data_IF_225402118038
#
_entry.id   IF_225402118038
#
_cell.length_a   1.000
_cell.length_b   1.000
_cell.length_c   1.000
_cell.angle_alpha   90.00
_cell.angle_beta   90.00
_cell.angle_gamma   90.00
#
_symmetry.space_group_name_H-M   'P 1'
#
loop_
_entity.id
_entity.type
_entity.pdbx_description
1 polymer ?
#
# COMPACT_ATOMS: atom_id res chain seq x y z
N UNK A 1 34.52 -43.80 9.56
CA UNK A 1 33.31 -43.25 9.76
C UNK A 1 32.30 -42.18 8.99
N UNK A 2 31.78 -41.55 8.27
CA UNK A 2 31.13 -40.61 7.61
C UNK A 2 29.90 -40.15 8.10
N UNK A 3 29.76 -39.65 9.04
CA UNK A 3 28.70 -38.91 9.77
C UNK A 3 27.64 -38.04 8.98
N UNK A 4 26.76 -38.81 8.24
CA UNK A 4 26.01 -38.21 7.84
C UNK A 4 24.74 -37.18 8.63
N UNK A 5 24.90 -36.31 8.47
CA UNK A 5 24.03 -35.40 9.30
C UNK A 5 22.85 -35.53 8.19
N UNK A 6 21.70 -35.84 9.40
CA UNK A 6 20.28 -35.54 9.10
C UNK A 6 19.93 -33.94 8.19
N UNK A 7 20.03 -34.53 7.18
CA UNK A 7 19.38 -33.34 5.88
C UNK A 7 18.59 -32.81 6.56
N UNK A 8 18.58 -31.29 6.79
CA UNK A 8 17.30 -31.03 7.95
C UNK A 8 16.42 -30.34 7.20
N UNK A 9 15.39 -31.10 7.04
CA UNK A 9 14.25 -30.94 6.80
C UNK A 9 14.25 -30.16 6.15
N UNK A 10 14.79 -30.18 4.30
CA UNK A 10 14.89 -29.16 3.72
C UNK A 10 13.62 -28.27 3.70
N UNK A 11 13.25 -27.04 4.31
CA UNK A 11 12.66 -26.57 4.63
C UNK A 11 11.78 -25.66 3.67
N UNK A 12 10.55 -26.71 3.43
CA UNK A 12 9.57 -26.56 2.18
C UNK A 12 9.42 -24.76 1.95
N UNK A 13 10.09 -24.06 1.36
CA UNK A 13 9.45 -23.16 1.25
C UNK A 13 8.23 -23.14 0.33
N UNK A 14 7.24 -22.07 1.51
CA UNK A 14 5.96 -22.54 1.23
C UNK A 14 6.12 -21.61 -0.48
N UNK A 15 4.85 -22.64 -0.89
CA UNK A 15 4.69 -22.08 -2.72
C UNK A 15 4.33 -20.45 -2.40
N UNK A 16 3.42 -20.29 -1.33
CA UNK A 16 3.34 -18.50 -1.43
C UNK A 16 3.47 -17.95 -1.97
N UNK A 17 5.20 -18.04 -1.96
CA UNK A 17 5.70 -16.45 -2.84
C UNK A 17 4.83 -16.44 -4.23
N UNK A 18 4.49 -17.40 -5.06
CA UNK A 18 4.09 -17.56 -6.56
C UNK A 18 2.78 -16.50 -6.38
N UNK A 19 1.83 -16.98 -5.46
CA UNK A 19 0.24 -16.61 -5.81
C UNK A 19 0.51 -15.22 -5.26
N UNK A 20 1.31 -14.72 -4.23
CA UNK A 20 1.90 -13.11 -4.26
C UNK A 20 2.33 -11.90 -4.94
N UNK A 21 3.28 -12.93 -5.81
CA UNK A 21 3.25 -11.49 -7.49
C UNK A 21 2.70 -11.36 -8.17
N UNK A 22 1.52 -12.45 -8.29
CA UNK A 22 0.38 -12.17 -9.28
C UNK A 22 -0.37 -10.98 -8.75
N UNK A 23 -1.02 -11.37 -7.67
CA UNK A 23 -1.92 -10.29 -7.08
C UNK A 23 -1.49 -8.47 -7.90
N UNK A 24 0.01 -8.79 -7.19
CA UNK A 24 0.66 -7.15 -7.70
C UNK A 24 0.43 -6.87 -9.18
N UNK A 25 0.50 -7.76 -10.21
CA UNK A 25 1.00 -7.59 -11.59
C UNK A 25 -0.80 -7.62 -12.39
N UNK A 26 -1.80 -8.60 -11.05
CA UNK A 26 -3.26 -8.17 -11.60
C UNK A 26 -3.50 -7.23 -11.18
N UNK A 27 -2.85 -6.03 -10.25
CA UNK A 27 -3.59 -5.35 -10.09
C UNK A 27 -3.07 -3.72 -10.59
N UNK A 28 -1.77 -4.29 -11.79
CA UNK A 28 -1.07 -3.58 -12.33
C UNK A 28 -2.16 -3.33 -13.83
N UNK A 29 -2.89 -4.68 -14.19
CA UNK A 29 -3.52 -4.27 -15.42
C UNK A 29 -4.58 -4.33 -15.13
N UNK A 30 -5.46 -4.27 -13.78
CA UNK A 30 -7.02 -3.82 -13.38
C UNK A 30 -7.06 -2.08 -13.93
N UNK A 31 -5.93 -1.76 -13.79
CA UNK A 31 -5.82 -0.14 -13.78
C UNK A 31 -5.93 0.20 -15.08
N UNK A 32 -5.29 0.08 -16.27
CA UNK A 32 -5.71 0.49 -17.86
C UNK A 32 -6.53 0.46 -18.04
N UNK A 33 -7.29 -1.57 -17.79
CA UNK A 33 -8.20 -2.39 -18.21
C UNK A 33 -9.76 -1.18 -17.47
N UNK A 34 -10.00 -0.61 -16.25
CA UNK A 34 -10.37 0.33 -16.16
C UNK A 34 -10.93 1.64 -16.89
N UNK A 35 -9.36 2.39 -17.35
CA UNK A 35 -9.78 3.41 -17.68
C UNK A 35 -10.12 3.50 -19.56
N UNK A 36 -9.46 1.70 -19.77
CA UNK A 36 -9.90 1.02 -20.95
C UNK A 36 -11.78 1.55 -21.34
N UNK A 37 -12.18 0.67 -19.97
CA UNK A 37 -13.66 0.84 -20.24
C UNK A 37 -14.30 2.29 -20.32
N UNK A 38 -13.72 2.89 -19.40
CA UNK A 38 -14.46 4.16 -18.97
C UNK A 38 -14.54 4.92 -20.20
N UNK A 39 -13.42 4.82 -21.35
CA UNK A 39 -13.20 5.42 -22.65
C UNK A 39 -14.09 4.57 -23.17
N UNK A 40 -14.19 3.13 -23.42
CA UNK A 40 -14.81 2.64 -24.20
C UNK A 40 -16.23 2.40 -24.07
N UNK A 41 -17.01 2.67 -22.95
CA UNK A 41 -18.20 2.69 -22.72
C UNK A 41 -18.48 3.99 -23.46
N UNK A 42 -18.60 5.07 -23.03
CA UNK A 42 -19.52 6.00 -23.90
C UNK A 42 -19.10 6.21 -24.94
N UNK A 43 -17.88 5.78 -26.16
CA UNK A 43 -17.59 5.81 -27.43
C UNK A 43 -18.58 4.72 -27.90
N UNK A 44 -18.59 3.49 -26.96
CA UNK A 44 -19.81 2.50 -27.71
C UNK A 44 -20.99 2.82 -27.63
N UNK A 45 -21.12 3.94 -26.84
CA UNK A 45 -23.06 4.07 -26.50
C UNK A 45 -23.19 5.37 -27.61
N UNK A 46 -21.86 6.08 -27.76
CA UNK A 46 -21.84 6.88 -29.29
C UNK A 46 -22.23 5.84 -30.28
N UNK A 47 -21.18 5.18 -30.56
CA UNK A 47 -21.60 4.46 -31.94
C UNK A 47 -23.07 3.64 -31.91
N UNK A 48 -23.58 3.31 -31.23
CA UNK A 48 -24.94 2.51 -30.55
C UNK A 48 -25.72 3.72 -30.87
N UNK A 49 -26.13 4.75 -30.98
CA UNK A 49 -26.92 5.54 -30.86
C UNK A 49 -26.85 6.09 -32.17
N UNK A 50 -25.58 6.45 -32.53
CA UNK A 50 -25.65 6.56 -34.46
C UNK A 50 -25.49 5.66 -35.24
N UNK A 51 -26.09 4.51 -35.10
CA UNK A 51 -26.46 3.41 -35.94
C UNK A 51 -27.46 3.59 -36.65
N UNK A 52 -28.20 4.29 -35.83
CA UNK A 52 -30.04 4.37 -36.77
C UNK A 52 -29.69 5.26 -37.40
N UNK A 53 -29.25 6.26 -37.60
CA UNK A 53 -28.73 7.05 -38.74
C UNK A 53 -28.63 7.42 -39.92
N UNK A 54 -29.57 8.13 -40.84
CA UNK A 54 -29.18 7.80 -41.73
C UNK A 54 -27.67 8.64 -42.09
N UNK A 55 -27.48 7.84 -43.72
CA UNK A 55 -25.64 8.35 -43.67
C UNK A 55 -25.17 9.68 -44.58
N UNK A 56 -26.27 10.27 -44.93
CA UNK A 56 -25.54 12.03 -45.02
C UNK A 56 -25.92 12.82 -43.57
N UNK A 57 -26.45 12.17 -42.73
CA UNK A 57 -26.75 12.62 -41.21
C UNK A 57 -25.19 12.58 -40.52
N UNK A 58 -25.03 11.02 -40.73
CA UNK A 58 -23.73 10.74 -39.80
C UNK A 58 -23.05 11.29 -40.25
N UNK A 59 -22.34 11.84 -41.38
CA UNK A 59 -21.13 12.68 -41.96
C UNK A 59 -21.36 13.81 -42.17
N UNK A 60 -22.14 14.42 -41.56
CA UNK A 60 -22.59 16.24 -40.97
C UNK A 60 -21.74 16.29 -39.83
N UNK A 61 -21.79 15.04 -38.90
CA UNK A 61 -21.95 15.17 -37.61
C UNK A 61 -20.74 14.76 -36.78
N UNK A 62 -20.21 13.83 -37.95
CA UNK A 62 -18.65 13.48 -37.47
C UNK A 62 -17.70 14.52 -36.99
N UNK A 63 -17.64 15.51 -37.43
CA UNK A 63 -16.77 16.47 -36.54
C UNK A 63 -16.84 16.89 -35.09
N UNK A 64 -18.21 16.75 -34.86
CA UNK A 64 -18.44 16.98 -33.70
C UNK A 64 -18.31 15.88 -32.67
N UNK A 65 -18.90 14.57 -33.24
CA UNK A 65 -18.13 13.71 -32.68
C UNK A 65 -16.93 12.92 -32.33
N UNK A 66 -16.29 13.75 -32.97
CA UNK A 66 -14.57 13.22 -32.79
C UNK A 66 -14.31 14.44 -32.00
N UNK A 67 -14.91 15.86 -31.55
CA UNK A 67 -14.61 16.64 -30.96
C UNK A 67 -15.05 16.28 -29.43
N UNK A 68 -16.35 15.36 -29.27
CA UNK A 68 -17.02 14.77 -28.27
C UNK A 68 -15.37 13.74 -27.74
N UNK A 69 -15.55 12.97 -28.85
CA UNK A 69 -14.59 11.64 -28.13
C UNK A 69 -13.13 12.20 -28.11
N UNK A 70 -12.77 13.48 -28.57
CA UNK A 70 -11.66 13.71 -28.17
C UNK A 70 -11.22 14.80 -26.58
N UNK A 71 -12.46 15.41 -26.36
CA UNK A 71 -13.31 15.59 -25.00
C UNK A 71 -13.09 14.56 -24.15
N UNK A 72 -13.51 13.72 -24.05
CA UNK A 72 -13.76 12.05 -23.62
C UNK A 72 -11.88 11.47 -23.28
N UNK A 73 -11.45 12.00 -24.09
CA UNK A 73 -10.50 11.42 -23.76
C UNK A 73 -9.31 11.89 -23.23
N UNK A 74 -9.41 13.68 -23.48
CA UNK A 74 -8.74 14.83 -22.73
C UNK A 74 -9.78 14.44 -20.79
N UNK A 75 -10.74 14.21 -20.98
CA UNK A 75 -11.04 13.92 -19.75
C UNK A 75 -10.54 12.38 -18.85
N UNK A 76 -10.19 11.47 -19.87
CA UNK A 76 -9.79 10.56 -18.82
C UNK A 76 -7.98 10.22 -18.73
N UNK A 77 -7.62 11.41 -19.71
CA UNK A 77 -5.55 11.99 -19.61
C UNK A 77 -6.03 11.99 -17.83
N UNK A 78 -6.40 12.06 -17.08
CA UNK A 78 -6.25 13.21 -15.57
C UNK A 78 -6.41 11.31 -14.97
N UNK A 79 -7.14 10.40 -15.26
CA UNK A 79 -6.89 9.18 -15.06
C UNK A 79 -5.67 8.48 -14.45
N UNK A 80 -4.53 9.07 -15.96
CA UNK A 80 -3.52 8.45 -15.40
C UNK A 80 -2.57 8.88 -14.31
N UNK A 81 -3.00 9.84 -13.83
CA UNK A 81 -2.51 10.26 -12.80
C UNK A 81 -2.88 10.02 -10.95
N UNK A 82 -4.03 9.00 -11.49
CA UNK A 82 -4.51 8.46 -10.02
C UNK A 82 -3.96 8.11 -8.96
N UNK A 83 -2.97 7.78 -9.17
CA UNK A 83 -1.92 7.14 -8.26
C UNK A 83 -0.91 8.49 -7.45
N UNK A 84 -0.76 9.21 -7.91
CA UNK A 84 0.64 10.50 -7.59
C UNK A 84 -0.19 11.25 -7.08
N UNK A 85 -1.87 12.04 -7.45
CA UNK A 85 -2.29 12.95 -7.18
C UNK A 85 -4.18 13.12 -6.66
N UNK A 86 -4.60 11.96 -6.28
CA UNK A 86 -6.28 12.14 -6.42
C UNK A 86 -7.05 13.10 -6.03
N UNK A 87 -6.75 14.17 -5.61
CA UNK A 87 -6.98 15.28 -5.77
C UNK A 87 -6.95 16.44 -6.66
N UNK A 88 -6.04 16.23 -7.09
CA UNK A 88 -5.77 16.82 -8.71
C UNK A 88 -6.40 16.03 -10.37
N UNK A 89 -6.51 14.99 -9.69
CA UNK A 89 -7.38 14.18 -10.49
C UNK A 89 -9.24 14.84 -10.68
N UNK A 90 -9.65 14.68 -9.09
CA UNK A 90 -10.43 14.85 -9.19
C UNK A 90 -10.98 16.39 -9.21
N UNK A 91 -10.18 17.45 -9.05
CA UNK A 91 -10.39 18.95 -9.74
C UNK A 91 -9.91 18.56 -11.24
N UNK A 92 -9.01 18.19 -11.81
CA UNK A 92 -9.04 18.65 -12.98
C UNK A 92 -10.63 18.02 -14.14
N UNK A 93 -10.92 16.83 -13.07
CA UNK A 93 -12.54 16.23 -13.84
C UNK A 93 -13.44 17.09 -13.72
N UNK A 94 -13.37 17.73 -12.29
CA UNK A 94 -14.42 18.72 -12.57
C UNK A 94 -14.48 19.61 -12.75
N UNK A 95 -12.76 20.41 -12.89
CA UNK A 95 -12.78 21.14 -13.81
C UNK A 95 -13.41 21.11 -15.55
N UNK A 96 -12.63 19.89 -15.77
CA UNK A 96 -12.99 19.39 -17.02
C UNK A 96 -15.00 19.31 -17.55
N UNK A 97 -15.32 19.20 -16.59
CA UNK A 97 -16.79 19.04 -16.51
C UNK A 97 -17.77 20.41 -16.86
N UNK A 98 -17.16 21.53 -16.54
CA UNK A 98 -17.99 22.82 -16.70
C UNK A 98 -17.53 23.25 -17.54
N UNK A 99 -17.33 22.92 -18.93
CA UNK A 99 -16.58 23.83 -20.09
C UNK A 99 -18.09 23.23 -20.84
N UNK A 100 -18.79 21.89 -20.71
CA UNK A 100 -20.02 21.58 -21.24
C UNK A 100 -20.89 22.81 -21.04
N UNK A 101 -21.62 22.23 -19.80
CA UNK A 101 -22.56 23.83 -19.34
C UNK A 101 -22.26 25.44 -20.25
N UNK A 102 -20.95 25.70 -20.27
CA UNK A 102 -20.74 26.80 -21.02
C UNK A 102 -20.47 26.86 -22.46
N UNK A 103 -20.13 26.08 -22.80
CA UNK A 103 -20.54 25.13 -24.64
C UNK A 103 -21.58 25.81 -25.34
N UNK A 104 -22.85 25.17 -24.23
CA UNK A 104 -24.06 24.86 -24.17
C UNK A 104 -24.76 26.44 -24.44
N UNK A 105 -24.45 27.22 -23.38
CA UNK A 105 -24.55 28.44 -23.36
C UNK A 105 -24.40 29.61 -25.00
N UNK A 106 -22.95 28.79 -25.20
CA UNK A 106 -22.26 29.84 -26.43
C UNK A 106 -22.94 29.67 -27.70
N UNK A 107 -22.89 28.47 -27.62
CA UNK A 107 -23.24 27.27 -29.33
C UNK A 107 -24.59 26.61 -28.74
N UNK A 108 -25.81 26.66 -29.80
CA UNK A 108 -26.91 25.94 -29.86
C UNK A 108 -26.50 24.48 -30.24
N UNK A 109 -25.89 23.52 -29.27
CA UNK A 109 -25.84 21.90 -29.43
C UNK A 109 -27.12 21.45 -29.84
N UNK A 110 -27.17 20.76 -30.83
CA UNK A 110 -28.10 19.55 -30.97
C UNK A 110 -28.40 18.60 -29.49
N UNK A 111 -29.96 18.36 -29.25
CA UNK A 111 -30.35 17.71 -28.37
C UNK A 111 -29.83 16.34 -28.29
N UNK A 112 -29.78 15.85 -29.00
CA UNK A 112 -29.12 14.21 -28.92
C UNK A 112 -27.11 14.33 -28.34
N UNK A 113 -26.34 15.46 -28.67
CA UNK A 113 -25.46 15.46 -28.37
C UNK A 113 -25.28 16.00 -26.75
N UNK A 114 -26.51 16.23 -25.96
CA UNK A 114 -26.72 17.12 -24.84
C UNK A 114 -26.85 15.31 -24.13
N UNK A 115 -27.09 14.15 -24.82
CA UNK A 115 -27.44 12.71 -24.06
C UNK A 115 -25.81 12.15 -24.26
N UNK A 116 -24.99 12.46 -24.87
CA UNK A 116 -23.20 12.11 -24.67
C UNK A 116 -22.79 12.60 -23.69
N UNK A 117 -23.09 13.80 -23.57
CA UNK A 117 -22.70 14.75 -22.02
C UNK A 117 -23.14 14.02 -21.08
N UNK A 118 -24.49 13.32 -20.48
CA UNK A 118 -24.62 12.46 -19.42
C UNK A 118 -23.77 11.05 -19.60
N UNK A 119 -23.20 10.60 -20.28
CA UNK A 119 -22.13 9.51 -20.19
C UNK A 119 -21.20 10.05 -19.94
N UNK A 120 -20.40 11.15 -20.25
CA UNK A 120 -19.68 11.96 -19.53
C UNK A 120 -19.54 11.43 -17.35
N UNK A 121 -20.76 11.35 -17.07
CA UNK A 121 -21.19 11.30 -15.71
C UNK A 121 -20.22 9.83 -15.17
N UNK A 122 -19.67 8.80 -16.11
CA UNK A 122 -18.75 7.95 -15.22
C UNK A 122 -17.53 8.36 -15.33
N UNK A 123 -17.25 9.27 -15.50
CA UNK A 123 -16.00 9.72 -15.66
C UNK A 123 -15.93 10.38 -14.02
N UNK A 124 -16.70 10.80 -13.79
CA UNK A 124 -17.02 11.74 -12.41
C UNK A 124 -17.10 10.43 -11.04
N UNK A 125 -17.93 9.12 -11.16
CA UNK A 125 -18.00 8.46 -10.54
C UNK A 125 -16.42 7.53 -10.63
N UNK A 126 -15.83 7.64 -11.63
CA UNK A 126 -14.37 7.13 -11.99
C UNK A 126 -13.48 7.98 -10.41
N UNK A 127 -13.56 9.14 -10.83
CA UNK A 127 -12.88 10.19 -9.92
C UNK A 127 -13.32 10.01 -8.79
N UNK A 128 -14.82 9.95 -8.09
CA UNK A 128 -14.75 9.61 -6.63
C UNK A 128 -14.44 8.47 -6.58
N UNK A 129 -14.27 7.26 -6.85
CA UNK A 129 -13.77 6.06 -6.69
C UNK A 129 -12.11 6.00 -5.92
N UNK A 130 -11.60 6.53 -7.42
CA UNK A 130 -10.20 6.82 -6.74
C UNK A 130 -9.70 7.84 -5.84
N UNK A 131 -10.11 8.55 -5.43
CA UNK A 131 -10.33 9.95 -4.38
C UNK A 131 -10.85 9.14 -2.98
N UNK A 132 -11.76 8.27 -3.13
CA UNK A 132 -11.75 7.19 -1.96
C UNK A 132 -10.81 5.72 -1.91
N UNK A 133 -10.20 5.17 -2.80
CA UNK A 133 -9.59 4.45 -3.17
C UNK A 133 -8.04 4.81 -2.73
N UNK A 134 -7.58 5.92 -2.84
CA UNK A 134 -6.53 6.45 -3.00
C UNK A 134 -6.11 7.80 -2.11
N UNK A 135 -7.13 8.30 -1.51
CA UNK A 135 -7.43 9.75 -0.55
C UNK A 135 -6.36 9.55 0.54
N UNK A 136 -5.48 10.77 1.25
CA UNK A 136 -5.26 10.39 2.50
C UNK A 136 -5.93 10.40 3.75
N UNK A 137 -7.31 9.66 3.75
CA UNK A 137 -7.79 9.20 5.34
C UNK A 137 -9.46 9.52 4.76
N UNK A 138 -10.35 8.60 5.29
CA UNK A 138 -11.94 9.13 5.25
C UNK A 138 -12.42 10.03 5.44
N UNK A 139 -11.67 10.73 6.50
CA UNK A 139 -11.94 11.77 6.89
C UNK A 139 -12.23 13.33 6.05
N UNK A 140 -10.91 13.17 4.97
CA UNK A 140 -10.86 13.88 4.11
C UNK A 140 -11.53 14.21 2.95
N UNK A 141 -11.88 12.70 2.66
CA UNK A 141 -12.57 12.42 1.11
C UNK A 141 -14.06 12.06 1.08
N UNK A 142 -15.25 12.22 2.55
CA UNK A 142 -16.53 12.73 2.63
C UNK A 142 -17.34 13.96 2.09
N UNK A 143 -16.28 14.99 1.21
CA UNK A 143 -16.72 16.19 0.59
C UNK A 143 -16.88 15.71 -0.94
N UNK A 144 -16.48 14.45 -1.25
CA UNK A 144 -16.03 14.43 -2.75
C UNK A 144 -17.40 13.49 -3.34
N UNK A 145 -17.99 12.62 -2.77
CA UNK A 145 -19.36 12.79 -3.15
C UNK A 145 -20.05 13.62 -3.32
N UNK A 146 -20.64 14.48 -2.08
CA UNK A 146 -21.29 15.56 -2.41
C UNK A 146 -21.10 16.66 -3.40
N UNK A 147 -20.11 17.02 -3.31
CA UNK A 147 -19.41 18.07 -4.79
C UNK A 147 -19.48 17.30 -6.32
N UNK A 148 -19.40 15.73 -6.29
CA UNK A 148 -19.57 15.53 -7.32
C UNK A 148 -20.97 15.04 -7.76
N UNK A 149 -22.65 14.77 -6.77
CA UNK A 149 -23.66 14.58 -6.92
C UNK A 149 -24.02 16.47 -7.48
N UNK A 150 -23.96 17.43 -6.90
CA UNK A 150 -24.13 18.90 -6.85
C UNK A 150 -23.07 19.28 -8.56
N UNK A 151 -22.06 19.10 -8.45
CA UNK A 151 -21.93 19.01 -10.08
C UNK A 151 -22.43 18.46 -10.93
N UNK A 152 -22.96 17.07 -11.18
CA UNK A 152 -23.47 16.38 -12.10
C UNK A 152 -24.85 17.15 -11.99
N UNK A 153 -25.85 17.20 -11.01
CA UNK A 153 -26.88 17.89 -11.15
C UNK A 153 -26.75 19.19 -11.37
N UNK A 154 -26.33 19.58 -11.45
CA UNK A 154 -25.94 21.02 -11.84
C UNK A 154 -25.49 21.59 -13.39
N UNK A 155 -25.01 20.43 -13.89
CA UNK A 155 -24.38 20.15 -15.24
C UNK A 155 -25.62 19.39 -15.94
N UNK A 156 -25.93 18.71 -15.72
CA UNK A 156 -27.15 18.18 -16.10
C UNK A 156 -28.43 19.22 -16.65
N UNK A 157 -29.02 20.00 -15.29
CA UNK A 157 -30.14 20.94 -15.01
C UNK A 157 -29.52 21.98 -16.16
N UNK A 158 -28.42 22.41 -15.74
CA UNK A 158 -28.17 23.44 -17.15
C UNK A 158 -28.02 23.25 -18.36
N UNK A 159 -28.00 21.93 -18.49
CA UNK A 159 -28.25 21.61 -20.00
C UNK A 159 -29.24 21.23 -20.40
N UNK A 160 -30.69 20.71 -19.61
CA UNK A 160 -31.73 20.85 -19.91
C UNK A 160 -32.64 22.39 -19.79
N UNK A 161 -32.07 23.46 -19.06
CA UNK A 161 -32.42 24.46 -19.19
C UNK A 161 -32.31 25.16 -20.61
N UNK A 162 -30.37 24.76 -21.18
CA UNK A 162 -30.45 25.87 -22.39
C UNK A 162 -31.37 24.83 -23.97
N UNK A 163 -31.50 23.87 -23.50
CA UNK A 163 -32.76 22.77 -24.50
C UNK A 163 -33.95 23.61 -24.25
N UNK A 164 -33.84 24.17 -23.58
CA UNK A 164 -35.30 25.43 -23.35
C UNK A 164 -37.06 24.38 -23.34
N UNK A 165 -36.58 23.33 -22.91
CA UNK A 165 -37.74 22.24 -23.26
C UNK A 165 -37.42 20.98 -22.11
N UNK A 166 -38.25 21.15 -21.05
CA UNK A 166 -37.87 19.80 -19.88
C UNK A 166 -39.34 19.16 -20.31
N UNK A 167 -39.42 18.37 -20.71
CA UNK A 167 -40.64 17.34 -21.07
C UNK A 167 -41.74 17.91 -21.91
N UNK A 168 -41.23 18.65 -22.91
CA UNK A 168 -41.82 19.05 -23.80
C UNK A 168 -42.53 19.96 -23.49
N UNK A 169 -42.38 20.75 -22.72
CA UNK A 169 -42.77 22.58 -21.81
C UNK A 169 -41.74 23.36 -21.80
N UNK A 170 -42.03 24.30 -21.88
CA UNK A 170 -40.72 25.28 -21.39
C UNK A 170 -40.40 25.44 -20.10
N UNK A 171 -39.19 25.34 -19.69
CA UNK A 171 -38.61 25.35 -18.77
C UNK A 171 -38.50 26.30 -17.73
N UNK A 172 -39.15 26.46 -16.68
CA UNK A 172 -39.48 27.90 -15.63
C UNK A 172 -38.40 27.05 -15.02
N UNK A 173 -37.98 28.68 -14.10
CA UNK A 173 -36.69 28.42 -12.75
C UNK A 173 -36.87 27.36 -12.11
N UNK A 174 -38.31 27.81 -12.11
CA UNK A 174 -38.71 26.23 -10.49
C UNK A 174 -38.64 25.07 -11.02
N UNK A 175 -38.51 24.94 -12.57
CA UNK A 175 -38.16 23.52 -12.65
C UNK A 175 -37.16 22.80 -13.14
N UNK A 176 -36.06 24.02 -13.03
CA UNK A 176 -34.90 23.84 -13.36
C UNK A 176 -34.10 23.24 -11.59
N UNK A 177 -34.59 23.58 -10.61
CA UNK A 177 -34.40 23.81 -8.99
C UNK A 177 -35.00 22.64 -8.28
N UNK A 178 -36.11 21.81 -9.21
CA UNK A 178 -36.78 20.83 -8.57
C UNK A 178 -36.44 19.58 -9.42
N UNK A 179 -35.84 19.71 -10.33
CA UNK A 179 -34.82 18.79 -11.63
C UNK A 179 -33.28 18.66 -10.90
N UNK A 180 -33.04 20.10 -10.72
CA UNK A 180 -30.98 20.05 -10.06
C UNK A 180 -31.59 18.80 -8.62
N UNK A 181 -32.63 19.43 -7.82
CA UNK A 181 -33.09 18.99 -6.36
C UNK A 181 -33.30 17.35 -6.82
N UNK A 182 -34.12 16.48 -7.72
CA UNK A 182 -34.22 15.28 -7.73
C UNK A 182 -33.15 14.71 -8.39
N UNK A 183 -32.31 15.47 -9.26
CA UNK A 183 -30.98 14.56 -9.77
C UNK A 183 -30.10 14.29 -8.73
N UNK A 184 -30.35 15.56 -7.85
CA UNK A 184 -29.09 14.81 -6.76
C UNK A 184 -29.23 13.90 -5.62
N UNK A 185 -30.91 14.04 -4.94
CA UNK A 185 -31.24 12.98 -4.25
C UNK A 185 -31.54 11.67 -5.31
N UNK A 186 -31.57 11.27 -6.63
CA UNK A 186 -31.34 10.00 -7.24
C UNK A 186 -29.60 9.32 -7.42
N UNK A 187 -28.80 10.28 -7.87
CA UNK A 187 -27.03 10.29 -7.55
C UNK A 187 -26.68 9.99 -6.27
N UNK A 188 -27.20 10.98 -5.06
CA UNK A 188 -26.16 10.87 -4.16
C UNK A 188 -26.16 9.11 -3.17
N UNK A 189 -27.03 8.25 -3.40
CA UNK A 189 -27.20 7.12 -3.14
C UNK A 189 -25.96 6.17 -4.36
N UNK A 190 -25.56 6.18 -5.11
CA UNK A 190 -24.86 5.49 -6.10
C UNK A 190 -23.54 6.12 -6.01
N UNK A 191 -23.15 7.70 -6.06
CA UNK A 191 -21.78 8.19 -5.40
C UNK A 191 -21.32 7.97 -4.04
N UNK A 192 -22.14 7.69 -3.08
CA UNK A 192 -21.81 7.37 -1.87
C UNK A 192 -21.62 5.86 -1.95
N UNK A 193 -22.46 4.89 -2.98
CA UNK A 193 -22.08 3.64 -2.77
C UNK A 193 -20.95 3.30 -3.47
N UNK A 194 -20.51 3.94 -4.64
CA UNK A 194 -18.95 3.85 -5.15
C UNK A 194 -18.00 4.39 -4.46
N UNK A 195 -18.66 5.53 -3.53
CA UNK A 195 -17.15 6.22 -2.59
C UNK A 195 -17.32 5.16 -1.23
N UNK A 196 -17.85 4.67 -1.30
CA UNK A 196 -18.05 3.11 -0.23
C UNK A 196 -17.43 1.89 -0.91
N UNK A 197 -17.18 1.87 -1.77
CA UNK A 197 -16.77 0.61 -2.51
C UNK A 197 -14.99 1.08 -2.38
N UNK A 198 -14.92 2.10 -2.26
CA UNK A 198 -13.32 2.53 -3.09
C UNK A 198 -12.29 2.66 -1.85
N UNK A 199 -13.34 2.97 -0.42
CA UNK A 199 -13.12 2.72 0.96
C UNK A 199 -12.83 1.25 1.51
N UNK A 200 -13.63 0.02 1.18
CA UNK A 200 -13.75 -0.77 1.09
C UNK A 200 -12.69 -1.61 0.67
N UNK A 201 -12.31 -1.36 -0.71
CA UNK A 201 -10.68 -1.86 -1.14
C UNK A 201 -9.80 -1.18 -0.85
N UNK A 202 -10.04 0.22 -0.22
CA UNK A 202 -8.79 0.81 0.63
C UNK A 202 -8.28 -0.11 1.87
N UNK A 203 -9.50 -0.37 2.56
CA UNK A 203 -9.15 -1.23 3.93
C UNK A 203 -8.89 -2.43 3.89
N UNK A 204 -9.36 -3.08 2.67
CA UNK A 204 -8.96 -4.61 2.02
C UNK A 204 -6.99 -4.56 1.70
N UNK A 205 -6.92 -3.45 0.94
CA UNK A 205 -5.54 -2.85 0.78
C UNK A 205 -4.66 -2.95 2.00
N UNK A 206 -5.01 -2.17 3.05
CA UNK A 206 -3.95 -1.76 4.20
C UNK A 206 -3.92 -2.78 5.10
N UNK A 207 -5.67 -4.04 5.03
CA UNK A 207 -5.17 -5.31 5.88
C UNK A 207 -4.33 -5.97 5.02
N UNK A 208 -4.38 -6.29 3.90
CA UNK A 208 -3.30 -6.95 3.12
C UNK A 208 -1.92 -6.96 3.80
N UNK A 209 -1.39 -5.58 3.04
CA UNK A 209 -0.09 -4.96 3.61
C UNK A 209 -0.21 -4.75 5.23
N UNK A 210 -0.97 -4.59 6.40
CA UNK A 210 -0.72 -5.21 7.55
C UNK A 210 -0.27 -6.59 7.73
N UNK A 211 -0.83 -7.55 7.11
CA UNK A 211 -0.53 -9.21 7.31
C UNK A 211 0.96 -9.38 6.92
N UNK A 212 1.39 -8.79 5.52
CA UNK A 212 2.15 -8.74 5.28
C UNK A 212 3.77 -7.95 6.08
N UNK A 213 3.27 -7.05 6.94
CA UNK A 213 4.45 -6.54 7.91
C UNK A 213 4.45 -7.48 9.19
N UNK A 214 3.02 -7.91 9.67
CA UNK A 214 3.48 -9.23 10.64
C UNK A 214 4.01 -10.34 10.35
N UNK A 215 3.90 -10.87 8.59
CA UNK A 215 4.79 -12.15 8.46
C UNK A 215 6.12 -11.71 8.21
N UNK A 216 6.46 -10.27 7.86
CA UNK A 216 7.91 -10.34 7.86
C UNK A 216 8.70 -9.79 9.15
N UNK A 217 7.88 -9.30 10.00
CA UNK A 217 7.98 -9.63 11.27
C UNK A 217 8.57 -10.62 12.09
N UNK A 218 7.55 -11.51 11.73
CA UNK A 218 7.68 -13.09 12.15
C UNK A 218 8.82 -13.54 11.54
N UNK A 219 9.02 -13.29 10.47
CA UNK A 219 10.45 -14.10 9.70
C UNK A 219 11.42 -13.37 10.05
N UNK A 220 11.70 -11.92 10.38
CA UNK A 220 13.02 -11.65 11.01
C UNK A 220 12.95 -11.87 12.66
N UNK A 221 11.99 -12.17 13.27
CA UNK A 221 11.97 -12.72 14.50
C UNK A 221 12.67 -13.96 14.57
N UNK A 222 12.29 -14.94 14.01
CA UNK A 222 12.39 -16.66 13.68
C UNK A 222 13.62 -16.78 13.12
N UNK A 223 14.62 -15.44 12.83
CA UNK A 223 16.06 -15.41 11.87
C UNK A 223 16.84 -14.95 13.21
N UNK A 224 16.37 -13.79 13.58
CA UNK A 224 17.28 -13.46 15.11
C UNK A 224 17.53 -14.25 16.62
N UNK A 225 16.36 -15.04 16.42
CA UNK A 225 16.03 -16.01 17.38
C UNK A 225 17.24 -17.54 17.04
N UNK A 226 17.33 -17.91 15.62
CA UNK A 226 18.35 -18.75 15.37
C UNK A 226 19.02 -18.36 15.16
N UNK A 227 19.83 -17.18 14.97
CA UNK A 227 21.71 -16.69 14.79
C UNK A 227 21.63 -16.52 16.37
N UNK A 228 21.07 -16.47 17.12
CA UNK A 228 20.81 -16.04 18.78
C UNK A 228 21.56 -17.46 19.35
N UNK A 229 20.73 -18.60 18.43
CA UNK A 229 20.73 -19.96 19.48
C UNK A 229 22.56 -20.42 18.57
N UNK A 230 22.71 -20.00 17.39
CA UNK A 230 23.89 -20.90 16.75
C UNK A 230 25.05 -20.10 17.71
N UNK A 231 24.93 -18.95 18.00
CA UNK A 231 26.29 -17.97 18.76
C UNK A 231 26.13 -18.32 19.90
N UNK A 232 25.44 -18.78 20.88
CA UNK A 232 25.30 -19.56 22.20
C UNK A 232 26.02 -20.66 21.96
N UNK A 233 25.64 -21.39 20.69
CA UNK A 233 26.46 -22.91 20.48
C UNK A 233 27.72 -22.59 20.36
N UNK A 234 28.38 -21.78 19.47
CA UNK A 234 29.40 -21.53 18.89
C UNK A 234 30.28 -21.03 20.20
N UNK A 235 29.93 -20.34 20.97
CA UNK A 235 30.09 -20.28 22.38
C UNK A 235 30.56 -20.73 23.30
N UNK A 236 29.50 -21.84 23.03
CA UNK A 236 29.99 -22.97 24.31
C UNK A 236 30.60 -24.15 23.93
N UNK A 237 30.70 -24.42 22.67
CA UNK A 237 31.86 -25.08 21.62
C UNK A 237 33.21 -24.85 21.72
N UNK A 238 33.30 -23.31 21.58
CA UNK A 238 34.69 -22.30 21.45
C UNK A 238 35.43 -22.64 23.17
N UNK A 239 34.44 -22.66 24.08
CA UNK A 239 34.66 -22.08 25.48
C UNK A 239 35.20 -23.82 25.95
N UNK A 240 34.65 -25.10 25.62
CA UNK A 240 35.05 -26.32 26.18
C UNK A 240 36.44 -27.05 25.16
N UNK A 241 36.56 -26.52 23.84
CA UNK A 241 38.06 -26.76 23.83
C UNK A 241 39.05 -25.91 24.20
N UNK A 242 38.51 -24.59 24.64
CA UNK A 242 39.56 -23.59 25.53
C UNK A 242 39.86 -24.17 26.69
N UNK A 243 38.74 -24.95 27.29
CA UNK A 243 39.08 -25.58 28.79
C UNK A 243 39.47 -27.26 28.31
N UNK A 244 39.52 -27.84 27.59
CA UNK A 244 40.08 -29.02 26.95
C UNK A 244 41.61 -28.92 26.84
N UNK A 245 41.86 -27.84 26.10
CA UNK A 245 42.97 -27.57 25.96
C UNK A 245 44.11 -27.23 26.38
N UNK A 246 43.36 -26.00 27.92
CA UNK A 246 44.37 -25.61 28.94
C UNK A 246 44.68 -26.70 29.85
N UNK A 247 43.65 -27.48 29.85
CA UNK A 247 43.79 -29.03 30.85
C UNK A 247 44.90 -29.65 30.41
N UNK A 248 45.09 -29.89 29.22
CA UNK A 248 46.18 -30.81 28.47
C UNK A 248 47.85 -30.03 28.55
N UNK A 249 47.06 -28.59 28.75
CA UNK A 249 48.66 -28.08 28.83
C UNK A 249 49.67 -28.14 30.08
N UNK A 250 48.28 -28.20 30.74
CA UNK A 250 48.71 -28.07 32.55
C UNK A 250 49.18 -28.99 32.68
N UNK A 251 48.29 -30.43 31.97
CA UNK A 251 48.99 -31.40 32.28
C UNK A 251 50.73 -32.14 32.08
N UNK A 252 50.80 -31.31 31.20
CA UNK A 252 52.35 -31.27 30.08
C UNK A 252 52.91 -30.68 30.75
N UNK A 253 52.88 -29.62 31.34
CA UNK A 253 53.73 -28.68 32.39
C UNK A 253 53.67 -29.15 33.64
N UNK A 254 52.87 -29.54 34.54
CA UNK A 254 53.21 -30.55 35.40
C UNK A 254 54.31 -32.09 35.14
N UNK A 255 54.53 -32.82 33.92
CA UNK A 255 55.39 -33.64 33.25
C UNK A 255 56.97 -32.71 33.53
N UNK A 256 56.88 -31.85 33.24
CA UNK A 256 58.47 -30.79 33.16
C UNK A 256 59.00 -30.69 31.69
N UNK A 257 57.67 -30.95 30.54
CA UNK A 257 57.60 -31.04 29.46
C UNK A 257 57.56 -29.40 28.66
N UNK A 258 58.74 -28.27 29.40
CA UNK A 258 58.61 -27.24 28.85
C UNK A 258 58.78 -26.55 27.44
N UNK A 259 59.19 -27.85 26.70
CA UNK A 259 59.57 -27.31 25.35
C UNK A 259 58.18 -27.69 24.46
N UNK A 260 57.55 -28.51 25.08
CA UNK A 260 56.42 -29.49 23.96
C UNK A 260 55.33 -28.38 24.46
N UNK A 261 54.94 -27.83 25.82
CA UNK A 261 54.31 -26.73 25.94
C UNK A 261 54.07 -25.44 25.00
N UNK A 262 55.43 -25.32 24.66
CA UNK A 262 55.53 -24.04 23.60
C UNK A 262 55.24 -24.25 22.56
N UNK A 263 55.99 -25.89 21.61
CA UNK A 263 55.19 -26.11 20.57
C UNK A 263 53.95 -26.24 20.57
N UNK A 264 52.74 -26.69 21.12
CA UNK A 264 51.56 -27.25 21.26
C UNK A 264 51.01 -25.73 21.77
N UNK A 265 51.36 -24.43 22.02
CA UNK A 265 51.07 -22.92 22.12
C UNK A 265 51.19 -22.74 20.89
N UNK A 266 52.35 -22.87 20.04
CA UNK A 266 52.28 -22.02 19.32
C UNK A 266 51.44 -22.79 17.97
N UNK A 267 51.49 -24.18 17.80
CA UNK A 267 50.18 -24.73 16.85
C UNK A 267 49.25 -24.23 17.32
N UNK A 268 48.64 -24.02 18.77
CA UNK A 268 47.43 -24.04 19.10
C UNK A 268 46.70 -22.09 18.55
N UNK A 269 47.91 -21.14 18.47
CA UNK A 269 47.71 -19.96 18.17
C UNK A 269 47.70 -19.89 16.31
N UNK A 270 48.69 -20.96 15.41
CA UNK A 270 48.57 -20.66 14.26
C UNK A 270 47.13 -21.21 13.89
N UNK A 271 46.59 -22.14 14.61
CA UNK A 271 45.29 -22.97 14.07
C UNK A 271 44.01 -21.53 14.33
N UNK A 272 43.93 -21.19 15.67
CA UNK A 272 42.91 -20.00 15.65
C UNK A 272 43.19 -18.72 14.85
N UNK A 273 44.56 -18.43 14.22
CA UNK A 273 44.96 -17.35 13.17
C UNK A 273 44.00 -18.14 11.59
N UNK A 274 44.17 -19.29 11.47
CA UNK A 274 43.67 -20.16 10.27
C UNK A 274 42.21 -19.88 10.26
N UNK A 275 41.79 -20.18 11.64
CA UNK A 275 40.28 -20.24 11.09
C UNK A 275 39.72 -18.86 11.36
N UNK A 276 40.35 -17.60 11.91
CA UNK A 276 40.07 -16.39 11.63
C UNK A 276 39.99 -15.91 10.31
N UNK A 277 41.02 -16.20 9.25
CA UNK A 277 41.16 -16.34 7.79
C UNK A 277 40.49 -16.52 7.28
N UNK A 278 39.98 -17.86 7.40
CA UNK A 278 38.54 -18.14 7.14
C UNK A 278 37.11 -17.94 6.93
N UNK A 279 37.06 -17.31 8.21
CA UNK A 279 35.94 -16.35 8.24
C UNK A 279 35.95 -15.15 7.47
N UNK A 280 37.09 -14.73 7.30
CA UNK A 280 37.16 -13.73 6.90
C UNK A 280 37.17 -13.68 5.06
N UNK A 281 37.47 -14.76 4.56
CA UNK A 281 37.25 -15.08 3.00
C UNK A 281 36.04 -15.76 2.65
N UNK A 282 35.03 -16.49 3.52
CA UNK A 282 33.84 -16.90 3.73
C UNK A 282 32.87 -15.87 3.47
N UNK A 283 33.18 -14.32 3.68
CA UNK A 283 32.30 -13.35 4.07
C UNK A 283 32.12 -12.70 2.31
N UNK A 284 32.72 -13.07 1.56
CA UNK A 284 32.94 -12.46 -0.09
C UNK A 284 32.58 -13.48 -1.17
N UNK A 285 32.30 -14.47 -0.75
CA UNK A 285 32.09 -15.49 -2.26
C UNK A 285 30.71 -16.06 -1.94
N UNK A 286 29.78 -15.55 -1.24
CA UNK A 286 28.11 -16.63 -1.46
C UNK A 286 27.63 -15.76 -2.90
N UNK A 287 26.33 -16.71 -3.40
CA UNK A 287 26.15 -15.98 -4.68
C UNK A 287 24.92 -15.77 -4.23
N UNK A 288 24.30 -15.19 -3.30
CA UNK A 288 23.57 -14.15 -2.73
C UNK A 288 24.29 -12.72 -3.60
N UNK A 289 23.86 -11.81 -4.42
CA UNK A 289 24.68 -11.35 -4.70
C UNK A 289 24.28 -9.93 -3.83
N UNK A 290 25.58 -8.89 -3.82
CA UNK A 290 26.25 -7.82 -2.90
C UNK A 290 25.04 -7.78 -1.41
N UNK A 291 25.33 -8.73 -0.93
CA UNK A 291 25.06 -8.64 0.97
C UNK A 291 25.46 -6.96 1.00
N UNK A 292 24.70 -6.29 1.02
CA UNK A 292 24.74 -4.83 1.83
C UNK A 292 26.25 -4.14 1.89
N UNK A 293 26.93 -3.45 1.52
CA UNK A 293 28.48 -3.77 1.77
C UNK A 293 28.63 -3.48 3.24
N UNK A 294 29.41 -4.44 3.65
CA UNK A 294 29.79 -4.61 5.01
C UNK A 294 30.31 -3.06 5.57
N UNK A 295 29.54 -2.80 6.69
CA UNK A 295 29.55 -1.24 7.13
C UNK A 295 31.36 -1.00 7.08
N UNK A 296 31.82 -0.12 6.27
CA UNK A 296 33.30 0.12 6.31
C UNK A 296 33.27 1.17 7.56
N UNK A 297 35.01 0.79 8.22
CA UNK A 297 35.43 1.36 9.12
C UNK A 297 34.95 2.94 9.06
N UNK A 298 34.32 3.65 8.73
CA UNK A 298 34.08 4.88 8.30
C UNK A 298 32.54 5.29 8.60
N UNK A 299 32.09 3.96 8.70
CA UNK A 299 30.42 3.95 9.22
C UNK A 299 30.56 3.41 10.80
N UNK A 300 31.17 2.65 11.00
CA UNK A 300 31.86 2.39 12.17
C UNK A 300 31.74 3.62 13.44
N UNK A 301 32.98 4.30 12.50
CA UNK A 301 33.56 5.59 13.40
C UNK A 301 32.27 6.85 13.00
N UNK A 302 31.22 6.76 11.82
CA UNK A 302 30.02 7.65 11.92
C UNK A 302 29.09 7.07 12.94
N UNK A 303 28.68 5.72 13.77
CA UNK A 303 28.13 5.42 14.56
C UNK A 303 28.91 5.31 16.06
N UNK A 304 30.09 5.24 16.08
CA UNK A 304 30.54 5.72 16.99
C UNK A 304 30.59 7.08 17.51
N UNK A 305 30.78 8.13 16.89
CA UNK A 305 30.84 9.67 16.37
C UNK A 305 29.00 9.82 17.16
N UNK A 306 28.21 9.21 16.39
CA UNK A 306 26.63 9.31 16.51
C UNK A 306 25.96 8.62 18.10
N UNK A 307 26.95 7.76 18.56
CA UNK A 307 26.58 7.33 20.05
C UNK A 307 27.49 7.83 21.06
N UNK A 308 29.00 8.56 20.80
CA UNK A 308 29.61 9.22 21.57
C UNK A 308 29.14 10.68 21.72
N UNK A 309 27.89 11.62 20.83
CA UNK A 309 27.45 12.49 21.11
C UNK A 309 26.75 12.29 22.37
N UNK A 310 27.21 12.91 23.14
CA UNK A 310 26.21 12.57 24.67
C UNK A 310 24.83 12.63 24.86
N UNK A 311 24.03 12.24 24.95
CA UNK A 311 22.67 12.01 24.88
C UNK A 311 22.17 13.46 25.49
N UNK A 312 22.35 14.36 24.13
CA UNK A 312 21.99 15.90 24.55
C UNK A 312 20.88 15.85 23.90
N UNK A 313 19.63 15.78 25.07
CA UNK A 313 18.22 15.98 24.80
C UNK A 313 17.85 15.70 23.47
N UNK A 314 17.40 14.63 23.75
CA UNK A 314 16.20 14.25 22.87
C UNK A 314 15.05 14.65 23.68
N UNK A 315 14.79 15.89 23.62
CA UNK A 315 13.80 16.68 24.11
C UNK A 315 12.82 16.04 23.21
N UNK A 316 11.38 15.48 23.92
CA UNK A 316 10.54 15.42 23.44
C UNK A 316 9.85 16.87 22.74
N UNK A 317 10.04 17.43 21.95
CA UNK A 317 10.16 18.70 21.42
C UNK A 317 9.61 18.79 20.23
N UNK A 318 8.05 18.51 19.70
CA UNK A 318 7.59 18.18 18.56
C UNK A 318 6.18 17.25 19.09
N UNK A 319 5.39 16.85 19.89
CA UNK A 319 3.90 17.07 20.12
C UNK A 319 3.62 18.86 19.87
N UNK A 320 2.90 18.78 18.69
CA UNK A 320 1.81 19.88 18.34
C UNK A 320 0.98 20.08 19.43
N UNK A 321 1.18 21.10 20.34
CA UNK A 321 0.24 21.43 21.79
C UNK A 321 -0.36 21.93 21.04
N UNK A 322 -2.08 21.43 20.88
CA UNK A 322 -3.46 22.05 20.88
C UNK A 322 -3.69 23.07 21.39
N UNK A 323 -4.20 23.90 20.97
CA UNK A 323 -4.64 24.91 21.59
C UNK A 323 -5.82 24.94 21.88
N UNK A 324 -6.11 24.52 22.90
CA UNK A 324 -6.87 24.80 23.53
C UNK A 324 -7.78 23.30 24.69
N UNK A 325 -7.74 24.05 26.13
CA UNK A 325 -9.41 23.34 26.57
C UNK A 325 -8.72 22.24 27.39
N UNK A 326 -7.69 21.97 28.55
CA UNK A 326 -8.08 21.35 30.01
C UNK A 326 -9.41 21.20 30.42
N UNK A 327 -9.62 19.76 30.03
CA UNK A 327 -11.08 19.17 30.63
C UNK A 327 -10.60 17.74 31.48
N UNK A 328 -10.02 17.52 32.82
CA UNK A 328 -10.12 16.38 33.41
C UNK A 328 -9.55 15.25 33.05
N UNK A 329 -8.50 14.77 34.33
CA UNK A 329 -7.96 13.70 33.87
C UNK A 329 -8.88 12.72 34.49
N UNK A 330 -9.74 11.13 33.37
CA UNK A 330 -10.58 9.76 33.38
C UNK A 330 -9.29 8.85 33.86
N UNK A 331 -8.94 8.71 35.00
CA UNK A 331 -8.45 7.54 35.50
C UNK A 331 -7.50 6.59 34.79
N UNK A 332 -6.81 6.74 34.05
CA UNK A 332 -6.32 5.11 33.48
C UNK A 332 -6.05 4.13 34.62
N UNK A 333 -7.04 3.03 34.67
CA UNK A 333 -7.27 2.01 35.56
C UNK A 333 -6.54 0.73 34.77
N UNK A 334 -4.96 0.77 35.36
CA UNK A 334 -4.19 -0.69 34.93
C UNK A 334 -5.05 -1.36 35.31
N UNK A 335 -5.31 -2.75 35.12
CA UNK A 335 -6.11 -3.65 35.02
C UNK A 335 -4.71 -4.87 34.73
N UNK A 336 -3.91 -4.76 36.04
CA UNK A 336 -2.70 -5.70 36.17
C UNK A 336 -3.63 -6.76 36.56
N UNK A 337 -4.05 -7.84 36.31
CA UNK A 337 -4.59 -9.03 36.80
C UNK A 337 -3.88 -10.48 36.22
N UNK A 338 -3.13 -10.88 36.63
CA UNK A 338 -2.84 -12.01 36.31
C UNK A 338 -3.32 -13.42 37.28
N UNK A 339 -4.27 -14.24 36.62
CA UNK A 339 -4.66 -15.24 37.60
C UNK A 339 -4.42 -16.41 36.71
N UNK A 340 -3.80 -17.63 36.94
CA UNK A 340 -3.43 -18.90 36.47
C UNK A 340 -4.81 -19.78 36.87
N UNK A 341 -5.35 -19.90 35.81
CA UNK A 341 -6.59 -20.99 35.84
C UNK A 341 -5.52 -22.42 35.94
N UNK A 342 -5.93 -22.83 37.23
CA UNK A 342 -5.20 -24.06 37.94
C UNK A 342 -6.64 -25.07 37.06
N UNK A 343 -6.42 -25.81 35.89
CA UNK A 343 -6.92 -27.13 35.62
C UNK A 343 -7.12 -27.71 36.68
N UNK A 344 -8.18 -27.84 37.47
CA UNK A 344 -8.78 -28.68 38.25
C UNK A 344 -9.05 -30.34 37.67
N UNK A 345 -8.37 -31.37 38.04
CA UNK A 345 -8.16 -32.51 38.02
C UNK A 345 -10.01 -33.45 38.22
N UNK A 346 -10.43 -33.54 37.25
CA UNK A 346 -12.15 -34.59 37.19
C UNK A 346 -11.42 -35.84 37.30
N UNK A 347 -10.90 -37.17 38.09
CA UNK A 347 -11.08 -38.31 38.24
C UNK A 347 -12.15 -38.70 38.82
N UNK A 348 -12.83 -39.23 37.69
CA UNK A 348 -14.23 -39.67 38.21
C UNK A 348 -13.91 -41.09 37.77
N UNK A 349 -13.78 -42.20 38.89
CA UNK A 349 -13.95 -43.75 38.98
C UNK A 349 -15.51 -43.94 39.80
N UNK A 350 -15.93 -44.82 39.70
CA UNK A 350 -17.22 -45.67 39.83
C UNK A 350 -18.00 -45.73 38.89
N UNK A 351 -18.58 -46.70 38.23
CA UNK A 351 -18.14 -48.33 39.06
C UNK A 351 -18.71 -49.22 38.35
#
# INVERSE_FOLDING_TARGET
MRATLPDAAAARRPEETGWRRDVLREQRFADPALVLAAVLLPVAGVLAVTEDWPGAARRAVLPELLLVCGLLVVRALPLLWRRRAPWAVFGAVLATAWPGPLAVVAVPLPSHVAQLLVAGTFAETLAVYAVAAYGPGAGHTWPAPAVTTLGAAGAVTALACADGMVAGEPAGPADAVLLSFLLSVMLAPVFTAVWGAGLLVRRRRVRAMAYDDFAFAGSMWQADRAAEAERQRLAATLREAVLSHTRALVGAARRGELTEVADTARAALAAMREMLRGLADDGDGGPGGPLAPSPSAADLDALGRACARPAARYGCGGCPRPPGGCRRPRRCRCTGSSRPRSARATRARRG
#
